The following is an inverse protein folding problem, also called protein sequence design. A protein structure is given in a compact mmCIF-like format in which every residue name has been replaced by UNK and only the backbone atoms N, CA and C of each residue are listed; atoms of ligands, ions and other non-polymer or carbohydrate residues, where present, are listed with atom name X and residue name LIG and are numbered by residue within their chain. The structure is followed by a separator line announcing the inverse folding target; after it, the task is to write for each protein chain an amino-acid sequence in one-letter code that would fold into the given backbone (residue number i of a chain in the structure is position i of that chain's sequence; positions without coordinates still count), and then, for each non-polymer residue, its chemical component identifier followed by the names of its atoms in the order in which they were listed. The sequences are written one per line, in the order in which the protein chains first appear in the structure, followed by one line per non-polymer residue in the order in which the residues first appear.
data_IF_110279129945
#
_entry.id   IF_110279129945
#
_cell.length_a   1.000
_cell.length_b   1.000
_cell.length_c   1.000
_cell.angle_alpha   90.00
_cell.angle_beta   90.00
_cell.angle_gamma   90.00
#
_symmetry.space_group_name_H-M   'P 1'
#
loop_
_entity.id
_entity.type
_entity.pdbx_description
1 polymer ?
#
# COMPACT_ATOMS: atom_id res chain seq x y z
N UNK A 1 14.84 0.79 14.58
CA UNK A 1 13.85 1.74 14.66
C UNK A 1 12.98 1.41 13.12
N UNK A 2 11.75 1.11 13.23
CA UNK A 2 11.05 1.41 12.18
C UNK A 2 11.01 3.10 11.69
N UNK A 3 10.95 3.03 10.55
CA UNK A 3 10.53 4.55 9.84
C UNK A 3 9.30 4.55 9.05
N UNK A 4 7.97 4.73 9.42
CA UNK A 4 6.87 4.90 8.35
C UNK A 4 6.92 6.37 7.86
N UNK A 5 7.57 6.20 6.75
CA UNK A 5 7.80 6.75 5.87
C UNK A 5 6.36 8.20 5.06
N UNK A 6 5.10 7.72 5.13
CA UNK A 6 4.03 8.18 4.38
C UNK A 6 3.26 8.60 5.66
N UNK A 7 3.42 8.26 6.18
CA UNK A 7 1.70 8.52 7.19
C UNK A 7 1.19 9.83 7.19
N UNK A 8 2.05 10.61 6.37
CA UNK A 8 1.61 13.04 7.30
C UNK A 8 0.93 12.84 5.30
N UNK A 9 2.28 12.27 4.34
CA UNK A 9 2.04 12.33 2.84
C UNK A 9 2.65 11.17 2.48
N UNK A 10 2.26 11.16 0.75
CA UNK A 10 2.88 9.90 0.06
C UNK A 10 4.05 10.49 -0.50
N UNK A 11 5.09 10.10 0.21
CA UNK A 11 6.21 10.39 -0.18
C UNK A 11 6.98 9.86 -1.38
N UNK A 12 6.68 8.19 -1.72
CA UNK A 12 6.81 7.82 -2.94
C UNK A 12 6.27 8.61 -4.24
N UNK A 13 4.93 8.87 -3.94
CA UNK A 13 4.45 9.69 -4.83
C UNK A 13 4.65 11.18 -5.39
N UNK A 14 5.40 11.63 -4.15
CA UNK A 14 5.22 12.83 -4.49
C UNK A 14 6.82 13.34 -4.05
N UNK A 15 7.40 13.16 -3.15
CA UNK A 15 8.49 13.86 -2.78
C UNK A 15 9.62 12.45 -2.66
N UNK A 16 9.90 11.94 -4.28
CA UNK A 16 11.03 10.65 -3.90
C UNK A 16 12.25 11.58 -3.85
N UNK A 17 12.74 12.42 -4.47
CA UNK A 17 14.09 13.54 -4.45
C UNK A 17 14.26 13.65 -3.29
N UNK A 18 13.25 14.56 -2.59
CA UNK A 18 13.28 15.13 -1.21
C UNK A 18 13.50 13.76 0.31
N UNK A 19 13.38 12.62 -0.23
CA UNK A 19 13.63 11.47 0.85
C UNK A 19 14.73 11.02 0.46
N UNK A 20 15.44 11.07 -0.59
CA UNK A 20 16.57 10.48 -0.98
C UNK A 20 17.77 11.68 -0.16
N UNK A 21 17.54 12.61 -0.68
CA UNK A 21 17.89 14.05 0.02
C UNK A 21 18.47 13.91 1.63
N UNK A 22 17.31 13.52 1.87
CA UNK A 22 17.17 13.83 3.84
C UNK A 22 18.12 11.86 4.53
N UNK A 23 17.96 10.55 3.69
CA UNK A 23 18.59 9.72 4.05
C UNK A 23 20.29 10.38 3.62
N UNK A 24 20.37 10.85 2.64
CA UNK A 24 21.82 11.30 2.18
C UNK A 24 22.32 12.15 3.52
N UNK A 25 21.75 12.91 4.12
CA UNK A 25 21.83 14.02 5.02
C UNK A 25 22.22 13.39 6.29
N UNK A 26 21.07 12.45 6.54
CA UNK A 26 21.53 11.11 7.81
C UNK A 26 20.67 11.53 8.82
N UNK A 27 19.35 12.89 8.67
CA UNK A 27 18.69 12.78 9.26
C UNK A 27 17.51 14.14 8.60
N UNK A 28 16.59 13.91 9.24
CA UNK A 28 14.98 14.74 9.34
C UNK A 28 14.51 15.15 10.30
N UNK A 29 14.01 16.42 9.98
CA UNK A 29 13.44 17.02 11.11
C UNK A 29 11.84 17.25 11.42
N UNK A 30 11.00 16.74 12.12
CA UNK A 30 9.77 16.62 12.21
C UNK A 30 9.05 17.67 13.12
N UNK A 31 7.92 18.14 12.77
CA UNK A 31 7.41 18.80 13.60
C UNK A 31 6.40 18.36 14.06
N UNK A 32 6.02 18.20 15.60
CA UNK A 32 4.94 17.88 16.46
C UNK A 32 3.25 18.01 16.09
N UNK A 33 2.67 17.01 16.05
CA UNK A 33 1.85 17.46 15.07
C UNK A 33 0.77 18.48 16.00
N UNK A 34 0.18 18.14 17.22
CA UNK A 34 0.03 19.19 18.54
C UNK A 34 0.61 20.49 18.67
N UNK A 35 1.93 20.42 18.34
CA UNK A 35 2.47 21.56 18.80
C UNK A 35 3.37 21.77 17.59
N UNK A 36 3.60 22.78 16.70
CA UNK A 36 4.48 22.81 15.38
C UNK A 36 5.66 23.49 16.05
N UNK A 37 5.81 24.49 17.17
CA UNK A 37 6.90 24.50 17.42
C UNK A 37 7.91 23.97 18.40
N UNK A 38 7.50 22.79 18.66
CA UNK A 38 8.08 21.60 18.62
C UNK A 38 8.64 20.51 17.80
N UNK A 39 10.25 21.08 17.52
CA UNK A 39 10.57 19.76 16.32
C UNK A 39 11.48 18.69 17.16
N UNK A 40 11.41 17.26 16.30
CA UNK A 40 12.05 16.02 16.78
C UNK A 40 13.19 15.55 15.68
N UNK A 41 14.14 15.60 16.14
CA UNK A 41 15.36 15.19 14.78
C UNK A 41 15.36 13.74 15.19
N UNK A 42 15.41 13.62 13.88
CA UNK A 42 15.26 11.97 13.85
C UNK A 42 16.26 11.70 12.84
N UNK A 43 17.58 10.81 13.54
CA UNK A 43 18.84 10.34 13.01
C UNK A 43 18.22 9.12 12.26
N UNK A 44 18.86 9.18 10.55
CA UNK A 44 18.68 8.25 9.50
C UNK A 44 19.77 7.56 9.26
N UNK A 45 20.26 6.26 9.89
CA UNK A 45 21.56 5.59 9.68
C UNK A 45 21.52 4.22 9.60
N UNK A 46 21.31 3.60 8.51
CA UNK A 46 21.27 2.37 8.28
C UNK A 46 21.76 0.85 9.35
N UNK A 47 22.60 2.08 9.99
CA UNK A 47 22.56 1.16 11.71
C UNK A 47 21.44 1.08 12.52
N UNK A 48 20.72 2.25 12.76
CA UNK A 48 19.52 2.43 13.61
C UNK A 48 18.47 2.04 13.10
N UNK A 49 18.45 2.27 11.29
CA UNK A 49 17.15 2.02 10.76
C UNK A 49 16.83 0.28 10.49
N UNK A 50 15.93 -0.55 11.05
CA UNK A 50 15.41 -1.87 11.22
C UNK A 50 15.19 -1.54 10.05
N UNK A 51 14.04 -0.99 9.50
CA UNK A 51 12.84 -1.02 8.33
C UNK A 51 12.72 0.72 7.90
N UNK A 52 12.17 0.52 6.60
CA UNK A 52 11.46 1.71 6.15
C UNK A 52 10.35 1.11 5.28
N UNK A 53 9.41 1.56 5.79
CA UNK A 53 7.70 1.12 5.53
C UNK A 53 7.08 2.36 4.42
N UNK A 54 7.39 2.22 3.66
CA UNK A 54 6.65 3.12 2.41
C UNK A 54 4.99 2.80 2.17
N UNK A 55 4.31 3.48 2.36
CA UNK A 55 2.83 3.49 2.13
C UNK A 55 2.00 4.31 1.07
N UNK A 56 1.96 3.89 -0.28
CA UNK A 56 1.70 4.75 -1.37
C UNK A 56 0.57 4.31 -1.92
N UNK A 57 0.15 5.10 -3.15
CA UNK A 57 -1.19 4.54 -4.21
C UNK A 57 -0.01 5.00 -5.28
N UNK A 58 1.58 5.30 -5.22
CA UNK A 58 1.51 5.54 -6.80
C UNK A 58 3.07 5.36 -6.18
N UNK A 59 3.94 4.55 -6.29
CA UNK A 59 5.54 3.55 -6.26
C UNK A 59 6.38 4.31 -6.93
N UNK A 60 5.34 4.43 -8.10
CA UNK A 60 6.29 5.10 -9.70
C UNK A 60 7.60 5.95 -9.76
N UNK A 61 7.22 7.14 -8.90
CA UNK A 61 8.00 8.33 -8.93
C UNK A 61 9.55 8.03 -7.89
N UNK A 62 9.16 6.55 -7.22
CA UNK A 62 10.49 6.15 -6.52
C UNK A 62 10.97 5.26 -6.90
N UNK A 63 10.74 4.37 -7.48
CA UNK A 63 11.07 3.13 -8.22
C UNK A 63 12.58 3.57 -8.99
N UNK A 64 13.32 4.94 -9.74
CA UNK A 64 14.37 5.24 -9.88
C UNK A 64 15.46 4.98 -9.14
N UNK A 65 14.92 5.63 -7.75
CA UNK A 65 15.81 5.72 -6.81
C UNK A 65 16.47 4.90 -5.84
N UNK A 66 15.25 3.56 -5.77
CA UNK A 66 15.15 2.18 -5.18
C UNK A 66 16.93 1.36 -5.37
N UNK A 67 17.58 1.94 -6.39
CA UNK A 67 18.62 1.45 -6.48
C UNK A 67 19.97 2.05 -5.22
N UNK A 68 19.85 3.67 -5.31
CA UNK A 68 20.55 4.35 -4.29
C UNK A 68 20.34 3.87 -2.88
N UNK A 69 18.78 3.71 -2.39
CA UNK A 69 18.35 3.04 -1.16
C UNK A 69 19.18 2.10 -0.62
N UNK A 70 19.50 0.63 -2.01
CA UNK A 70 19.94 0.09 -1.74
C UNK A 70 21.25 -0.44 -1.27
N UNK A 71 21.85 0.71 -2.16
CA UNK A 71 23.31 1.10 -1.86
C UNK A 71 23.95 1.26 -0.69
N UNK A 72 23.10 2.57 -0.21
CA UNK A 72 22.67 2.88 1.31
C UNK A 72 23.05 1.86 2.42
N UNK A 73 22.25 0.89 2.11
CA UNK A 73 22.30 -0.23 3.13
C UNK A 73 21.36 0.05 3.56
N UNK A 74 19.63 0.85 3.31
CA UNK A 74 18.74 0.69 4.01
C UNK A 74 17.45 -0.38 3.54
N UNK A 75 16.93 -0.77 4.78
CA UNK A 75 16.09 -2.14 4.03
C UNK A 75 14.17 -1.39 4.59
N UNK A 76 14.24 -1.88 3.47
CA UNK A 76 12.38 -0.91 2.87
C UNK A 76 11.50 -2.16 3.03
N UNK A 77 10.34 -1.95 3.14
CA UNK A 77 9.06 -2.67 2.34
C UNK A 77 8.24 -1.55 1.62
N UNK A 78 7.07 -1.98 0.88
CA UNK A 78 6.06 -1.52 0.02
C UNK A 78 5.05 -2.12 1.10
N UNK A 79 3.55 -1.15 1.36
CA UNK A 79 2.42 -1.05 1.25
C UNK A 79 1.61 -0.27 0.27
N UNK A 80 1.31 -1.08 -0.58
CA UNK A 80 0.51 -0.26 -2.05
C UNK A 80 -0.88 -0.29 -1.77
N UNK A 81 -1.53 0.92 -1.85
CA UNK A 81 -2.83 0.71 -2.21
C UNK A 81 -3.50 0.48 -3.52
N UNK A 82 -4.17 -0.24 -3.66
CA UNK A 82 -4.88 -0.49 -5.19
C UNK A 82 -6.31 -0.99 -4.71
N UNK A 83 -6.86 0.38 -5.00
CA UNK A 83 -8.56 0.51 -4.93
C UNK A 83 -9.33 0.06 -6.38
N UNK A 84 -10.22 -0.21 -6.57
CA UNK A 84 -11.16 -0.09 -7.58
C UNK A 84 -12.03 1.69 -7.80
N UNK A 85 -11.45 2.58 -6.75
CA UNK A 85 -12.78 3.60 -7.31
C UNK A 85 -12.22 4.58 -8.03
N UNK A 86 -13.06 5.28 -8.92
CA UNK A 86 -13.15 6.42 -9.73
C UNK A 86 -12.73 7.75 -9.29
N UNK A 87 -12.59 8.77 -9.95
CA UNK A 87 -12.24 10.33 -9.78
C UNK A 87 -12.99 10.67 -8.71
N UNK A 88 -14.75 10.38 -8.83
CA UNK A 88 -15.41 10.33 -7.49
C UNK A 88 -14.85 10.37 -6.15
N UNK A 89 -14.09 9.74 -5.61
CA UNK A 89 -13.53 9.16 -4.53
C UNK A 89 -12.31 9.64 -4.70
N UNK A 90 -11.11 8.92 -5.59
CA UNK A 90 -9.59 8.89 -5.80
C UNK A 90 -9.54 9.70 -6.98
N UNK A 91 -9.01 11.28 -6.46
CA UNK A 91 -8.67 11.92 -7.64
C UNK A 91 -7.05 12.00 -7.60
N UNK A 92 -6.59 12.13 -8.64
CA UNK A 92 -5.13 12.38 -9.09
C UNK A 92 -4.47 11.46 -8.75
N UNK A 93 -4.84 10.06 -8.92
CA UNK A 93 -4.30 8.94 -8.58
C UNK A 93 -4.15 8.17 -9.92
N UNK A 94 -3.00 6.92 -10.08
CA UNK A 94 -2.76 6.18 -10.88
C UNK A 94 -4.05 5.00 -11.29
N UNK A 95 -4.59 4.72 -12.85
CA UNK A 95 -5.63 4.21 -12.80
C UNK A 95 -5.40 2.62 -11.77
N UNK A 96 -6.62 2.16 -11.90
CA UNK A 96 -6.48 0.71 -11.62
C UNK A 96 -5.45 -0.04 -12.18
N UNK A 97 -5.82 -0.06 -13.63
CA UNK A 97 -4.91 -1.09 -14.34
C UNK A 97 -3.47 -1.06 -14.58
N UNK A 98 -3.27 0.81 -14.27
CA UNK A 98 -1.74 1.51 -13.80
C UNK A 98 -1.06 0.77 -12.50
N UNK A 99 -2.00 0.69 -11.35
CA UNK A 99 -1.46 0.91 -10.39
C UNK A 99 -1.07 -0.93 -10.28
N UNK A 100 -1.82 -1.74 -10.82
CA UNK A 100 -1.31 -3.21 -10.68
C UNK A 100 -0.19 -3.36 -11.17
N UNK A 101 -0.05 -3.02 -12.58
CA UNK A 101 1.28 -3.24 -13.32
C UNK A 101 2.33 -2.81 -12.88
N UNK A 102 2.24 -1.92 -11.98
CA UNK A 102 3.74 -1.29 -10.86
C UNK A 102 3.62 -2.07 -9.86
N UNK A 103 2.44 -2.51 -9.33
CA UNK A 103 2.91 -3.22 -8.10
C UNK A 103 3.37 -4.61 -8.65
N UNK A 104 3.23 -5.32 -9.90
CA UNK A 104 3.86 -6.08 -10.46
C UNK A 104 4.97 -6.29 -10.71
N UNK A 105 5.37 -5.12 -11.18
CA UNK A 105 6.97 -4.55 -11.42
C UNK A 105 7.58 -4.20 -10.28
N UNK A 106 7.23 -4.07 -9.21
CA UNK A 106 7.63 -3.31 -7.96
C UNK A 106 7.76 -5.23 -7.36
N UNK A 107 6.80 -5.77 -7.05
CA UNK A 107 6.67 -7.15 -6.33
C UNK A 107 7.94 -8.11 -7.52
N UNK A 108 8.31 -7.80 -8.21
CA UNK A 108 9.07 -8.85 -9.46
C UNK A 108 10.94 -8.43 -9.60
N UNK A 109 10.43 -6.87 -8.66
CA UNK A 109 12.19 -6.05 -8.51
C UNK A 109 12.51 -6.35 -7.05
N UNK A 110 11.58 -6.48 -6.09
CA UNK A 110 11.72 -6.99 -4.81
C UNK A 110 11.43 -8.16 -4.25
N UNK A 111 10.89 -8.80 -4.36
CA UNK A 111 9.87 -9.86 -4.22
C UNK A 111 8.57 -10.01 -3.24
N UNK A 112 7.94 -10.49 -3.96
CA UNK A 112 6.17 -10.37 -3.16
C UNK A 112 6.55 -10.16 -1.48
N UNK A 113 7.38 -11.09 -0.46
CA UNK A 113 7.56 -10.81 0.44
C UNK A 113 7.93 -9.28 1.47
N UNK A 114 8.15 -8.55 0.40
CA UNK A 114 8.45 -6.85 0.41
C UNK A 114 7.09 -5.64 0.25
N UNK A 115 6.50 -6.86 -0.85
CA UNK A 115 5.06 -5.70 -0.94
C UNK A 115 3.96 -6.20 -0.64
N UNK A 116 3.04 -5.72 0.19
CA UNK A 116 2.07 -5.97 0.28
C UNK A 116 0.85 -4.95 -0.44
N UNK A 117 -0.48 -5.89 -0.54
CA UNK A 117 -1.18 -5.64 -1.31
C UNK A 117 -2.28 -5.06 -0.31
N UNK A 118 -2.55 -3.34 -0.35
CA UNK A 118 -3.85 -2.50 0.42
C UNK A 118 -4.78 -2.94 -0.53
N UNK A 119 -6.19 -3.53 -0.09
CA UNK A 119 -7.27 -2.85 -0.72
C UNK A 119 -8.22 -2.87 0.47
N UNK A 120 -7.65 -1.04 0.56
CA UNK A 120 -8.39 -0.26 1.98
C UNK A 120 -8.34 0.64 1.57
N UNK A 121 -8.78 1.86 2.26
CA UNK A 121 -10.09 1.62 2.62
C UNK A 121 -10.85 1.09 2.17
N UNK A 122 -12.45 0.26 2.45
CA UNK A 122 -13.41 0.49 1.29
C UNK A 122 -14.82 0.72 2.41
N UNK A 123 -15.36 1.29 1.73
CA UNK A 123 -16.72 2.17 1.47
C UNK A 123 -17.81 1.76 0.49
N UNK A 124 -18.86 2.12 1.65
CA UNK A 124 -20.14 2.38 0.63
C UNK A 124 -21.05 3.06 0.16
N UNK A 125 -20.95 3.41 -1.04
CA UNK A 125 -22.20 4.22 -1.39
C UNK A 125 -23.40 3.41 -2.93
N UNK A 126 -23.93 3.97 -3.40
CA UNK A 126 -24.94 3.60 -4.71
C UNK A 126 -23.87 2.92 -5.46
N UNK A 127 -22.99 3.58 -5.70
CA UNK A 127 -22.19 3.33 -7.05
C UNK A 127 -21.13 2.25 -6.60
N UNK A 128 -20.38 2.23 -5.35
CA UNK A 128 -19.41 0.86 -4.34
C UNK A 128 -20.47 0.24 -3.81
N UNK A 129 -21.20 -0.53 -3.96
CA UNK A 129 -21.76 -1.37 -3.63
C UNK A 129 -21.01 -3.06 -2.96
N UNK A 130 -21.57 -3.84 -2.05
CA UNK A 130 -20.90 -4.89 -1.49
C UNK A 130 -20.33 -5.55 -3.15
N UNK A 131 -21.73 -5.98 -3.64
CA UNK A 131 -21.01 -6.68 -4.85
C UNK A 131 -20.36 -6.23 -5.49
N UNK A 132 -20.34 -4.64 -5.95
CA UNK A 132 -18.89 -3.94 -7.00
C UNK A 132 -17.68 -4.51 -6.11
N UNK A 133 -17.44 -4.60 -4.78
CA UNK A 133 -16.58 -4.48 -3.92
C UNK A 133 -15.82 -6.28 -4.15
N UNK A 134 -16.96 -6.99 -3.86
CA UNK A 134 -16.68 -8.54 -4.24
C UNK A 134 -16.18 -8.41 -5.63
N UNK A 135 -16.92 -8.06 -6.39
CA UNK A 135 -16.20 -8.44 -8.21
C UNK A 135 -14.74 -8.11 -8.64
N UNK A 136 -14.46 -6.66 -8.05
CA UNK A 136 -12.98 -5.82 -8.06
C UNK A 136 -12.14 -6.71 -7.37
N UNK A 137 -12.29 -6.92 -6.04
CA UNK A 137 -11.51 -7.64 -5.59
C UNK A 137 -11.15 -9.12 -6.05
N UNK A 138 -12.06 -9.58 -6.29
CA UNK A 138 -11.99 -11.18 -7.11
C UNK A 138 -11.18 -11.09 -8.43
N UNK A 139 -11.47 -10.11 -9.30
CA UNK A 139 -10.75 -9.65 -10.46
C UNK A 139 -9.34 -9.58 -9.98
N UNK A 140 -8.84 -8.52 -8.55
CA UNK A 140 -7.31 -8.25 -8.96
C UNK A 140 -6.69 -9.12 -8.43
N UNK A 141 -7.82 -9.84 -7.72
CA UNK A 141 -6.78 -11.25 -6.79
C UNK A 141 -6.08 -11.87 -7.90
N UNK A 142 -7.20 -12.21 -9.22
CA UNK A 142 -6.88 -13.60 -10.02
C UNK A 142 -5.35 -12.74 -10.75
N UNK A 143 -4.69 -11.33 -10.72
CA UNK A 143 -3.34 -10.85 -11.25
C UNK A 143 -2.62 -10.83 -10.10
N UNK A 144 -2.65 -10.53 -8.91
CA UNK A 144 -1.40 -10.12 -7.73
C UNK A 144 -1.82 -11.16 -6.87
N UNK A 145 -2.41 -12.37 -6.72
CA UNK A 145 -1.70 -13.31 -5.62
C UNK A 145 -0.67 -13.90 -5.86
N UNK A 146 -0.01 -13.98 -6.71
CA UNK A 146 1.23 -13.95 -6.50
C UNK A 146 2.78 -13.35 -6.77
N UNK A 147 2.25 -12.34 -6.22
CA UNK A 147 3.21 -10.84 -6.45
C UNK A 147 3.22 -10.64 -5.22
N UNK A 148 2.61 -10.97 -4.38
CA UNK A 148 2.22 -10.45 -2.82
C UNK A 148 1.71 -11.55 -1.80
N UNK A 149 2.32 -12.11 -0.34
CA UNK A 149 1.71 -12.77 0.52
C UNK A 149 0.73 -12.36 1.16
N UNK A 150 0.75 -10.70 1.42
CA UNK A 150 -0.29 -10.06 2.13
C UNK A 150 -1.45 -9.25 1.42
N UNK A 151 -2.90 -9.39 1.77
CA UNK A 151 -3.56 -8.65 1.16
C UNK A 151 -4.15 -7.76 2.88
N UNK A 152 -3.85 -6.39 2.81
CA UNK A 152 -5.06 -5.95 4.08
C UNK A 152 -5.96 -4.87 3.75
N UNK A 153 -7.19 -5.16 4.62
CA UNK A 153 -8.37 -4.51 4.12
C UNK A 153 -8.73 -3.87 5.51
N UNK A 154 -9.09 -2.63 4.93
CA UNK A 154 -9.68 -2.02 6.60
C UNK A 154 -11.32 -1.57 5.91
N UNK A 155 -12.60 -0.99 6.58
CA UNK A 155 -13.44 0.07 6.53
C UNK A 155 -13.40 1.31 6.79
N UNK A 156 -13.81 1.86 6.00
CA UNK A 156 -14.01 3.61 6.49
C UNK A 156 -14.71 3.96 7.82
N UNK A 157 -13.89 4.46 8.89
CA UNK A 157 -14.79 5.20 10.01
C UNK A 157 -14.88 6.57 9.20
N UNK A 158 -16.08 6.56 10.07
CA UNK A 158 -16.16 7.86 9.97
C UNK A 158 -15.86 9.18 11.12
N UNK A 159 -15.49 10.25 10.60
CA UNK A 159 -15.14 11.20 11.76
C UNK A 159 -15.73 12.49 10.92
N UNK A 160 -15.60 13.54 12.15
CA UNK A 160 -16.20 14.65 12.08
C UNK A 160 -16.34 15.36 10.73
N UNK A 161 -15.35 15.65 9.78
CA UNK A 161 -15.10 16.03 8.69
C UNK A 161 -15.22 15.02 7.68
N UNK A 162 -15.29 13.96 7.68
CA UNK A 162 -15.67 12.71 6.80
C UNK A 162 -16.69 13.15 6.00
N UNK A 163 -17.04 12.98 4.56
CA UNK A 163 -17.83 12.98 3.74
C UNK A 163 -18.69 11.20 3.57
N UNK A 164 -17.96 10.09 4.14
CA UNK A 164 -18.38 9.07 3.68
C UNK A 164 -18.85 8.89 5.80
N UNK A 165 -19.94 7.61 5.22
CA UNK A 165 -20.52 7.09 6.76
C UNK A 165 -20.04 6.04 6.81
N UNK A 166 -19.93 5.71 8.07
CA UNK A 166 -19.21 4.55 8.82
C UNK A 166 -20.56 2.79 8.23
N UNK A 167 -19.48 1.89 7.60
CA UNK A 167 -20.65 0.94 7.33
C UNK A 167 -21.37 0.69 8.54
N UNK A 168 -22.63 -0.09 8.26
CA UNK A 168 -23.15 -1.04 9.41
C UNK A 168 -22.66 -2.20 10.11
N UNK A 169 -22.69 -2.79 10.53
CA UNK A 169 -21.41 -4.28 11.18
C UNK A 169 -21.85 -4.93 10.22
N UNK A 170 -23.84 -5.41 9.63
CA UNK A 170 -23.91 -6.71 8.94
C UNK A 170 -23.21 -5.91 7.68
N UNK A 171 -22.86 -5.58 7.42
CA UNK A 171 -22.60 -4.83 5.55
C UNK A 171 -20.76 -5.34 5.70
N UNK A 172 -20.22 -4.79 7.07
CA UNK A 172 -18.44 -5.28 6.91
C UNK A 172 -18.82 -6.53 7.45
N UNK A 173 -19.22 -7.39 8.05
CA UNK A 173 -18.99 -9.12 8.47
C UNK A 173 -19.52 -9.75 7.03
N UNK A 174 -20.58 -9.11 5.96
CA UNK A 174 -20.97 -9.45 5.04
C UNK A 174 -19.89 -9.36 3.84
N UNK A 175 -19.28 -8.38 3.46
CA UNK A 175 -18.26 -8.17 2.59
C UNK A 175 -16.94 -8.75 3.55
N UNK A 176 -16.73 -8.69 4.77
CA UNK A 176 -15.17 -9.35 5.22
C UNK A 176 -15.32 -10.95 4.85
N UNK A 177 -16.67 -11.39 5.18
CA UNK A 177 -16.97 -13.21 4.68
C UNK A 177 -16.31 -13.22 3.34
N UNK A 178 -17.10 -12.43 2.47
CA UNK A 178 -17.15 -12.78 0.82
C UNK A 178 -15.26 -12.57 0.04
N UNK A 179 -15.05 -11.00 0.65
CA UNK A 179 -13.17 -11.53 0.76
C UNK A 179 -12.36 -12.24 1.03
N UNK A 180 -12.82 -12.98 2.37
CA UNK A 180 -12.38 -13.36 2.49
C UNK A 180 -12.09 -15.23 2.49
N UNK A 181 -13.49 -15.36 1.78
CA UNK A 181 -13.86 -17.00 0.71
C UNK A 181 -13.26 -16.18 -0.78
N UNK A 182 -12.77 -15.34 -1.26
CA UNK A 182 -12.10 -14.82 -2.28
C UNK A 182 -10.18 -15.18 -1.79
N UNK A 183 -10.10 -14.80 -1.17
CA UNK A 183 -8.73 -14.80 -0.35
C UNK A 183 -8.42 -16.34 -0.32
N UNK A 184 -9.53 -16.90 -0.03
CA UNK A 184 -8.43 -18.73 0.44
C UNK A 184 -8.80 -19.18 -1.09
N UNK A 185 -10.06 -19.20 -1.57
CA UNK A 185 -9.90 -19.69 -3.35
C UNK A 185 -8.42 -19.46 -4.33
N UNK A 186 -7.87 -18.14 -3.81
CA UNK A 186 -6.48 -18.01 -4.92
C UNK A 186 -5.30 -18.63 -4.34
N UNK A 187 -5.55 -18.41 -2.88
CA UNK A 187 -4.56 -18.99 -2.04
C UNK A 187 -4.40 -20.62 -2.34
N UNK A 188 -5.36 -21.44 -2.73
CA UNK A 188 -5.42 -22.92 -2.80
C UNK A 188 -5.35 -22.95 -4.46
N UNK A 189 -5.16 -21.98 -5.75
CA UNK A 189 -4.59 -22.43 -6.86
C UNK A 189 -3.06 -21.80 -7.08
N UNK A 190 -2.57 -21.49 -5.58
CA UNK A 190 -0.87 -21.09 -6.19
C UNK A 190 -0.23 -22.28 -5.62
N UNK A 191 -0.77 -23.56 -5.32
CA UNK A 191 0.23 -24.60 -5.40
C UNK A 191 1.00 -25.02 -6.21
N UNK A 192 2.07 -25.04 -6.17
CA UNK A 192 3.25 -24.90 -7.70
C UNK A 192 2.78 -26.35 -8.64
N UNK A 193 2.20 -26.53 -9.34
CA UNK A 193 2.16 -27.75 -10.04
C UNK A 193 3.64 -27.77 -10.98
N UNK A 194 4.67 -28.46 -10.36
CA UNK A 194 5.38 -28.87 -10.98
C UNK A 194 5.27 -29.32 -12.30
N UNK A 195 5.61 -28.37 -13.70
CA UNK A 195 5.90 -29.00 -14.50
C UNK A 195 7.31 -29.11 -14.94
N UNK A 196 7.15 -31.12 -14.99
CA UNK A 196 8.36 -31.58 -15.24
C UNK A 196 9.08 -31.12 -16.62
N UNK A 197 9.66 -30.42 -17.56
CA UNK A 197 10.35 -30.43 -18.65
C UNK A 197 11.45 -31.34 -19.39
N UNK A 198 10.98 -32.34 -19.95
CA UNK A 198 11.82 -33.80 -20.45
C UNK A 198 12.85 -33.04 -21.44
#
# INVERSE_FOLDING_TARGET
MIISASRRTDIPALYPEWFINRLKAGEVLVPNPYNRKKISRIQLSPDTIDCIAFWTKNPEPLIPYLSTIDKMGYPYYFQMTITDYEQDIEENVPRTEESMATFLLLSERLGKERVDWRFDPLLLTEKYSISYHLERFEMMCEWLHKATTRCIISFIDSYKDSPYLEMEPEDIVGLAEGLARIGKKMACRSIPVRKRWT
#
